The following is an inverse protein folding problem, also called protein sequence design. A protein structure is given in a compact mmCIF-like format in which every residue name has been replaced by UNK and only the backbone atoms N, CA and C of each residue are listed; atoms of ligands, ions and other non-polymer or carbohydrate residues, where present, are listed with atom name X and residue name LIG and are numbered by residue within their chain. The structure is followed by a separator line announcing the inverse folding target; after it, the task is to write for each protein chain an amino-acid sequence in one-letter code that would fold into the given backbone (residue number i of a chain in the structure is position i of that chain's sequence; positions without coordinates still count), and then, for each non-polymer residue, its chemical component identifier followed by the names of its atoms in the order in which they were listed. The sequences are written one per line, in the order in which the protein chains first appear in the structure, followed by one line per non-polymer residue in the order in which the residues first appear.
data_IF_555919401860
#
_entry.id   IF_555919401860
#
_cell.length_a   1.000
_cell.length_b   1.000
_cell.length_c   1.000
_cell.angle_alpha   90.00
_cell.angle_beta   90.00
_cell.angle_gamma   90.00
#
_symmetry.space_group_name_H-M   'P 1'
#
loop_
_entity.id
_entity.type
_entity.pdbx_description
1 polymer ?
#
# COMPACT_ATOMS: atom_id res chain seq x y z
N UNK A 1 3.23 -18.80 -12.46
CA UNK A 1 3.18 -18.56 -11.01
C UNK A 1 4.00 -20.45 -11.01
N UNK A 2 5.03 -20.20 -10.17
CA UNK A 2 6.13 -21.51 -9.80
C UNK A 2 5.35 -22.04 -8.88
N UNK A 3 4.63 -21.39 -8.18
CA UNK A 3 4.14 -21.91 -7.09
C UNK A 3 2.25 -22.35 -7.11
N UNK A 4 1.47 -23.73 -7.87
CA UNK A 4 -0.01 -23.67 -8.08
C UNK A 4 -0.34 -24.26 -7.41
N UNK A 5 -0.95 -23.50 -5.47
CA UNK A 5 -1.66 -24.42 -4.80
C UNK A 5 -2.22 -23.83 -3.71
N UNK A 6 -3.44 -23.79 -3.42
CA UNK A 6 -4.96 -23.26 -3.33
C UNK A 6 -4.59 -22.58 -1.81
N UNK A 7 -3.58 -22.99 -0.98
CA UNK A 7 -3.63 -22.42 0.30
C UNK A 7 -2.26 -21.50 0.51
N UNK A 8 -1.46 -21.09 -0.94
CA UNK A 8 -0.76 -20.18 -1.44
C UNK A 8 -1.18 -19.22 -2.00
N UNK A 9 -1.00 -18.13 -1.10
CA UNK A 9 -1.80 -16.63 -1.51
C UNK A 9 -0.69 -15.38 -1.32
N UNK A 10 -1.05 -14.51 -2.28
CA UNK A 10 0.19 -13.65 -2.15
C UNK A 10 -0.34 -12.52 -1.28
N UNK A 11 0.46 -12.14 -0.75
CA UNK A 11 0.22 -10.54 0.46
C UNK A 11 0.84 -9.34 -0.33
N UNK A 12 0.13 -8.85 -0.47
CA UNK A 12 0.40 -7.75 -1.54
C UNK A 12 0.85 -6.12 -0.64
N UNK A 13 1.84 -5.78 -0.74
CA UNK A 13 1.98 -4.39 0.21
C UNK A 13 1.84 -3.28 -1.17
N UNK A 14 0.90 -2.09 -0.89
CA UNK A 14 0.64 -1.25 -1.42
C UNK A 14 2.06 -0.12 -1.87
N UNK A 15 2.54 0.14 -0.43
CA UNK A 15 3.69 0.90 0.20
C UNK A 15 4.97 0.61 -0.63
N UNK A 16 5.00 -0.66 -0.63
CA UNK A 16 6.45 -1.39 -1.18
C UNK A 16 6.41 -1.83 -2.63
N UNK A 17 5.47 -1.86 -3.02
CA UNK A 17 4.74 -2.12 -4.57
C UNK A 17 5.25 -0.52 -5.07
N UNK A 18 4.37 0.29 -4.46
CA UNK A 18 5.23 1.98 -5.28
C UNK A 18 6.52 2.57 -5.00
N UNK A 19 7.42 2.49 -4.03
CA UNK A 19 8.31 2.42 -3.69
C UNK A 19 9.23 1.79 -4.66
N UNK A 20 9.14 0.25 -4.93
CA UNK A 20 9.92 -0.62 -5.92
C UNK A 20 9.83 0.21 -7.70
N UNK A 21 8.05 0.38 -7.97
CA UNK A 21 7.95 0.78 -9.04
C UNK A 21 8.62 1.96 -9.58
N UNK A 22 8.68 3.10 -8.68
CA UNK A 22 9.54 4.27 -8.62
C UNK A 22 10.81 4.43 -9.23
N UNK A 23 11.12 3.47 -8.29
CA UNK A 23 12.64 2.57 -8.77
C UNK A 23 13.04 2.37 -9.23
N UNK A 24 12.61 1.62 -9.99
CA UNK A 24 12.23 0.63 -11.48
C UNK A 24 12.44 1.51 -12.19
N UNK A 25 11.74 2.85 -12.35
CA UNK A 25 10.77 3.49 -13.19
C UNK A 25 9.55 2.74 -14.17
N UNK A 26 9.32 1.67 -13.81
CA UNK A 26 7.83 1.07 -13.75
C UNK A 26 6.31 1.85 -13.38
N UNK A 27 5.48 1.26 -14.51
CA UNK A 27 4.31 1.76 -14.32
C UNK A 27 3.55 1.36 -12.82
N UNK A 28 3.24 1.80 -11.78
CA UNK A 28 2.74 1.23 -10.57
C UNK A 28 1.24 0.68 -11.14
N UNK A 29 0.32 1.23 -11.70
CA UNK A 29 -0.59 0.67 -11.68
C UNK A 29 -0.83 -0.68 -12.54
N UNK A 30 0.08 -1.24 -13.64
CA UNK A 30 0.52 -2.17 -14.41
C UNK A 30 0.46 -3.71 -13.27
N UNK A 31 1.96 -2.81 -12.82
CA UNK A 31 1.93 -4.12 -11.57
C UNK A 31 1.16 -4.12 -10.61
N UNK A 32 0.31 -3.67 -10.14
CA UNK A 32 -0.49 -4.16 -9.15
C UNK A 32 -1.82 -4.78 -10.28
N UNK A 33 -2.13 -4.37 -11.13
CA UNK A 33 -2.51 -5.00 -12.34
C UNK A 33 -2.58 -6.43 -12.40
N UNK A 34 -1.54 -6.54 -12.35
CA UNK A 34 -0.74 -8.07 -12.40
C UNK A 34 -0.73 -9.25 -11.01
N UNK A 35 -0.80 -8.46 -10.36
CA UNK A 35 -0.60 -8.79 -9.06
C UNK A 35 -1.78 -8.52 -7.72
N UNK A 36 -2.63 -8.31 -8.20
CA UNK A 36 -4.11 -8.07 -7.44
C UNK A 36 -4.78 -9.25 -7.57
N UNK A 37 -5.27 -9.82 -8.80
CA UNK A 37 -5.84 -11.11 -8.75
C UNK A 37 -5.43 -11.93 -8.16
N UNK A 38 -4.45 -11.84 -7.71
CA UNK A 38 -3.52 -13.16 -7.13
C UNK A 38 -3.52 -13.10 -5.51
N UNK A 39 -3.74 -11.92 -4.88
CA UNK A 39 -3.70 -11.09 -3.76
C UNK A 39 -4.59 -11.38 -2.83
N UNK A 40 -4.85 -12.11 -1.85
CA UNK A 40 -6.04 -11.99 -0.63
C UNK A 40 -5.64 -11.58 0.43
N UNK A 41 -4.52 -10.56 0.75
CA UNK A 41 -4.05 -9.93 1.88
C UNK A 41 -3.18 -8.92 1.37
N UNK A 42 -3.57 -7.33 2.12
CA UNK A 42 -3.40 -6.28 1.31
C UNK A 42 -2.73 -5.18 2.88
N UNK A 43 -1.41 -5.45 2.45
CA UNK A 43 -1.03 -4.39 3.54
C UNK A 43 -1.41 -2.74 2.90
N UNK A 44 -2.32 -2.12 4.05
CA UNK A 44 -2.66 -1.06 3.77
C UNK A 44 -1.74 0.20 4.39
N UNK A 45 -1.02 1.33 4.00
CA UNK A 45 -0.10 2.15 4.38
C UNK A 45 -0.06 3.60 3.31
N UNK A 46 0.31 4.41 3.33
CA UNK A 46 0.86 5.71 2.46
C UNK A 46 1.90 6.07 2.46
N UNK A 47 2.48 6.48 1.64
CA UNK A 47 3.80 6.79 1.41
C UNK A 47 3.71 8.13 -0.12
N UNK A 48 4.93 8.38 -0.19
CA UNK A 48 5.51 9.13 -1.01
C UNK A 48 6.17 8.62 -2.29
N UNK A 49 6.65 6.79 -1.88
CA UNK A 49 6.94 6.14 -2.88
C UNK A 49 8.62 7.04 -2.90
N UNK A 50 9.31 7.39 -2.77
CA UNK A 50 10.66 8.18 -2.91
C UNK A 50 11.31 6.77 -1.67
N UNK A 51 12.29 6.42 -2.57
CA UNK A 51 13.35 5.50 -1.86
C UNK A 51 14.34 6.17 -0.95
N UNK A 52 14.37 5.09 0.53
CA UNK A 52 15.25 5.97 1.43
C UNK A 52 16.52 6.21 0.93
N UNK A 53 17.27 7.69 0.75
CA UNK A 53 18.55 7.99 0.33
C UNK A 53 19.53 8.14 1.19
N UNK A 54 18.36 8.49 2.67
CA UNK A 54 19.28 9.14 3.66
C UNK A 54 19.15 8.31 4.92
N UNK A 55 19.92 7.80 5.55
CA UNK A 55 19.85 7.11 7.01
C UNK A 55 20.04 8.11 8.02
N UNK A 56 18.79 8.23 8.46
CA UNK A 56 18.77 8.51 10.05
C UNK A 56 18.86 7.82 11.17
N UNK A 57 19.08 8.83 12.32
CA UNK A 57 19.59 7.76 13.40
C UNK A 57 18.07 7.53 14.02
N UNK A 58 17.04 8.48 13.66
CA UNK A 58 15.88 8.74 14.05
C UNK A 58 14.74 8.51 12.99
N UNK A 59 13.70 7.47 13.21
CA UNK A 59 12.85 7.38 11.98
C UNK A 59 11.91 8.16 11.84
N UNK A 60 11.35 9.29 13.06
CA UNK A 60 10.51 10.46 12.47
C UNK A 60 11.54 11.13 11.77
N UNK A 61 12.86 11.28 11.37
CA UNK A 61 13.35 12.10 10.74
C UNK A 61 13.04 11.86 9.13
N UNK A 62 13.06 10.69 8.59
CA UNK A 62 12.15 9.85 7.38
C UNK A 62 11.10 10.63 6.86
N UNK A 63 10.26 10.68 7.94
CA UNK A 63 9.41 11.19 7.92
C UNK A 63 8.99 12.96 7.17
N UNK A 64 9.87 13.67 7.92
CA UNK A 64 10.09 14.90 7.49
C UNK A 64 10.48 15.08 6.51
N UNK A 65 11.77 14.19 5.58
CA UNK A 65 12.07 14.11 4.50
C UNK A 65 11.28 13.68 3.25
N UNK A 66 10.54 12.79 3.67
CA UNK A 66 9.73 12.26 2.83
C UNK A 66 9.89 10.94 2.07
N UNK A 67 11.13 10.42 3.05
CA UNK A 67 11.35 8.98 1.96
C UNK A 67 11.26 7.48 2.46
N UNK A 68 11.58 6.94 2.35
CA UNK A 68 11.31 5.47 2.40
C UNK A 68 9.74 4.84 3.14
N UNK A 69 9.57 3.73 3.45
CA UNK A 69 8.62 3.09 4.19
C UNK A 69 7.88 4.02 5.68
N UNK A 70 7.21 4.72 5.10
CA UNK A 70 6.49 5.69 6.09
C UNK A 70 5.32 5.17 6.92
N UNK A 71 4.61 4.24 6.57
CA UNK A 71 3.61 3.91 7.48
C UNK A 71 2.37 5.25 7.26
N UNK A 72 2.26 6.24 6.57
CA UNK A 72 1.14 7.18 6.60
C UNK A 72 -0.15 6.45 7.01
N UNK A 73 -1.14 7.54 7.10
CA UNK A 73 -2.60 7.13 7.33
C UNK A 73 -2.85 7.54 5.32
N UNK A 74 -4.00 6.67 5.16
CA UNK A 74 -4.70 7.20 3.67
C UNK A 74 -4.86 8.43 2.83
N UNK A 75 -4.20 8.55 2.33
CA UNK A 75 -4.65 10.03 1.44
C UNK A 75 -3.46 11.16 2.47
N UNK A 76 -2.63 10.80 2.84
CA UNK A 76 -1.23 11.77 3.41
C UNK A 76 -0.17 11.63 2.37
N UNK A 77 -0.11 10.38 1.86
CA UNK A 77 1.08 10.50 0.55
C UNK A 77 0.87 10.52 -1.14
N UNK A 78 1.13 9.85 -1.60
CA UNK A 78 0.52 9.95 -3.16
C UNK A 78 0.32 8.83 -3.59
N UNK A 79 0.44 7.94 -3.31
CA UNK A 79 -0.37 6.47 -3.23
C UNK A 79 -1.74 6.36 -3.94
N UNK A 80 -1.77 6.31 -5.56
CA UNK A 80 -3.74 6.22 -5.77
C UNK A 80 -4.24 5.43 -5.97
N UNK A 81 -4.98 5.37 -4.24
CA UNK A 81 -5.58 4.90 -3.61
C UNK A 81 -7.32 4.66 -4.71
N UNK A 82 -7.20 5.15 -4.69
CA UNK A 82 -8.87 5.58 -5.96
C UNK A 82 -8.64 4.87 -7.12
N UNK A 83 -7.38 4.89 -8.12
CA UNK A 83 -7.36 4.15 -8.82
C UNK A 83 -6.84 2.83 -8.70
N UNK A 84 -6.59 2.47 -7.89
CA UNK A 84 -6.12 0.98 -7.50
C UNK A 84 -7.47 0.33 -7.29
N UNK A 85 -8.32 0.71 -6.64
CA UNK A 85 -9.68 0.54 -6.33
C UNK A 85 -11.03 0.61 -7.72
N UNK A 86 -10.44 1.38 -8.32
CA UNK A 86 -11.28 1.56 -9.58
C UNK A 86 -10.71 0.91 -11.06
N UNK A 87 -9.17 0.20 -11.02
CA UNK A 87 -8.66 -0.40 -12.13
C UNK A 87 -8.45 -1.67 -12.21
N UNK A 88 -8.10 -2.39 -10.86
CA UNK A 88 -7.78 -3.24 -10.36
C UNK A 88 -8.75 -4.54 -9.64
N UNK A 89 -8.49 -5.62 -10.35
CA UNK A 89 -9.24 -6.65 -9.89
C UNK A 89 -8.74 -6.99 -8.67
N UNK A 90 -9.50 -7.40 -7.77
CA UNK A 90 -9.26 -8.26 -6.29
C UNK A 90 -10.06 -9.06 -6.31
N UNK A 91 -9.85 -10.72 -5.73
CA UNK A 91 -10.75 -11.82 -5.39
C UNK A 91 -11.78 -11.12 -3.99
N UNK A 92 -13.02 -11.42 -4.09
CA UNK A 92 -14.11 -10.87 -3.69
C UNK A 92 -13.72 -11.40 -1.72
N UNK A 93 -12.74 -11.73 -1.13
CA UNK A 93 -12.50 -11.65 0.44
C UNK A 93 -11.32 -11.18 0.68
N UNK A 94 -11.11 -9.86 -0.09
CA UNK A 94 -9.47 -9.89 0.25
C UNK A 94 -9.49 -9.07 1.80
N UNK A 95 -8.69 -9.10 2.30
CA UNK A 95 -8.13 -8.57 3.62
C UNK A 95 -7.45 -7.54 3.82
N UNK A 96 -7.97 -5.82 3.94
CA UNK A 96 -6.93 -5.07 4.28
C UNK A 96 -6.78 -4.90 5.84
N UNK A 97 -5.14 -4.64 5.80
CA UNK A 97 -4.54 -5.16 7.19
C UNK A 97 -4.27 -3.69 7.25
N UNK A 98 -3.98 -2.63 8.33
CA UNK A 98 -3.78 -1.69 8.58
C UNK A 98 -1.82 -1.40 8.92
N UNK A 99 -1.34 -0.82 8.68
CA UNK A 99 0.25 -0.77 9.38
C UNK A 99 0.46 0.58 9.91
N UNK A 100 -0.25 1.27 10.54
CA UNK A 100 -0.21 2.44 10.82
C UNK A 100 0.63 2.22 12.62
N UNK A 101 1.33 3.11 12.43
CA UNK A 101 2.20 3.08 13.82
C UNK A 101 1.22 3.92 15.12
N UNK A 102 1.50 3.28 16.26
CA UNK A 102 0.09 4.08 17.19
C UNK A 102 0.06 5.73 17.37
N UNK A 103 1.32 6.74 16.82
CA UNK A 103 1.42 7.65 16.79
C UNK A 103 0.79 8.30 16.03
N UNK A 104 -0.31 7.56 14.64
CA UNK A 104 -1.24 8.57 14.35
C UNK A 104 -2.74 7.32 14.87
N UNK A 105 -3.15 6.50 15.76
CA UNK A 105 -3.70 6.38 16.49
C UNK A 105 -5.22 7.27 16.58
N UNK A 106 -4.90 8.41 16.37
CA UNK A 106 -6.18 9.31 16.21
C UNK A 106 -6.67 9.37 14.86
N UNK A 107 -6.42 8.95 13.89
CA UNK A 107 -7.06 8.59 12.63
C UNK A 107 -7.23 7.13 12.70
N UNK A 108 -7.38 6.37 13.09
CA UNK A 108 -7.30 4.68 12.59
C UNK A 108 -8.76 4.78 12.17
N UNK A 109 -9.80 5.68 12.99
CA UNK A 109 -11.46 5.22 12.51
C UNK A 109 -11.44 5.92 11.21
N UNK A 110 -10.77 7.04 10.94
CA UNK A 110 -10.77 7.83 9.68
C UNK A 110 -10.55 7.01 8.11
N UNK A 111 -9.00 6.14 8.65
CA UNK A 111 -8.16 5.18 7.83
C UNK A 111 -9.67 4.18 7.49
N UNK A 112 -10.28 3.83 8.73
CA UNK A 112 -10.98 2.52 8.53
C UNK A 112 -12.68 2.82 7.60
N UNK A 113 -13.07 4.14 7.84
CA UNK A 113 -13.89 4.72 6.83
C UNK A 113 -13.44 4.76 5.23
N UNK A 114 -12.08 5.43 5.09
CA UNK A 114 -12.10 5.24 3.54
C UNK A 114 -11.76 4.21 3.06
N UNK A 115 -10.98 2.93 3.65
CA UNK A 115 -10.87 1.42 3.53
C UNK A 115 -12.26 1.17 2.72
N UNK A 116 -13.36 1.28 3.49
CA UNK A 116 -14.32 0.98 3.02
C UNK A 116 -15.00 1.67 2.26
N UNK A 117 -15.07 2.82 2.58
CA UNK A 117 -15.28 3.79 0.72
C UNK A 117 -14.49 3.21 -0.66
N UNK A 118 -13.16 2.43 -0.75
CA UNK A 118 -12.55 2.17 -1.44
C UNK A 118 -13.10 0.59 -1.92
N UNK A 119 -13.59 0.17 -0.71
CA UNK A 119 -13.93 -1.32 -1.03
C UNK A 119 -15.49 -1.26 -1.87
N UNK A 120 -16.25 -0.02 -1.14
CA UNK A 120 -17.21 -0.27 -2.34
C UNK A 120 -17.35 0.18 -3.83
N UNK A 121 -16.30 0.70 -4.00
CA UNK A 121 -15.71 0.29 -5.89
C UNK A 121 -15.23 -0.87 -6.52
N UNK A 122 -15.29 -1.69 -5.57
CA UNK A 122 -15.25 -3.15 -6.28
C UNK A 122 -16.45 -3.77 -6.16
#
# INVERSE_FOLDING_TARGET
NEVDHPNVKCCLDFSHAYINCNYRNAHFINEIKTMGPLSEHIHMHDSFGIIETIWTYIEAENTSYGQGDLHLPLGWGDIPFDKIFDEVQFPENINLNFELPFRYEKYYKENIVKAHQLLEKL
#
